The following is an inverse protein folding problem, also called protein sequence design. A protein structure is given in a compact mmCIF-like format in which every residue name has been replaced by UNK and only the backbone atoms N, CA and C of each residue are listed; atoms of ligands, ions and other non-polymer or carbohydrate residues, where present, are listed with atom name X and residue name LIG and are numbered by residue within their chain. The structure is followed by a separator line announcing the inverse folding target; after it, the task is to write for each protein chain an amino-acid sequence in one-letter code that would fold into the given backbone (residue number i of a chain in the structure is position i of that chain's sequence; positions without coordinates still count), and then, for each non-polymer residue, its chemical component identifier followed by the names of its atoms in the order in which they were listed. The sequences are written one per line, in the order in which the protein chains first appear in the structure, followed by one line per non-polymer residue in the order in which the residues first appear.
data_IF_306153273696
#
_entry.id   IF_306153273696
#
_cell.length_a   1.000
_cell.length_b   1.000
_cell.length_c   1.000
_cell.angle_alpha   90.00
_cell.angle_beta   90.00
_cell.angle_gamma   90.00
#
_symmetry.space_group_name_H-M   'P 1'
#
loop_
_entity.id
_entity.type
_entity.pdbx_description
1 polymer ?
#
# COMPACT_ATOMS: atom_id res chain seq x y z
N UNK A 1 -15.77 16.47 6.61
CA UNK A 1 -15.88 16.23 5.40
C UNK A 1 -15.13 15.23 4.70
N UNK A 2 -14.04 14.46 5.56
CA UNK A 2 -13.50 13.44 5.16
C UNK A 2 -14.30 12.17 4.99
N UNK A 3 -15.03 12.03 5.87
CA UNK A 3 -16.10 11.21 5.97
C UNK A 3 -17.34 10.55 4.94
N UNK A 4 -17.27 11.74 4.07
CA UNK A 4 -18.29 11.01 3.32
C UNK A 4 -17.77 9.89 1.79
N UNK A 5 -16.24 10.55 1.48
CA UNK A 5 -15.56 9.37 0.69
C UNK A 5 -15.52 7.82 0.81
N UNK A 6 -15.31 7.60 2.53
CA UNK A 6 -15.02 6.48 2.83
C UNK A 6 -16.61 5.32 3.09
N UNK A 7 -17.67 5.95 3.41
CA UNK A 7 -18.89 5.43 3.11
C UNK A 7 -19.28 3.77 2.20
N UNK A 8 -18.46 4.63 0.73
CA UNK A 8 -18.57 3.88 -0.23
C UNK A 8 -17.00 2.73 -0.52
N UNK A 9 -16.34 3.40 0.14
CA UNK A 9 -15.11 2.67 0.42
C UNK A 9 -15.19 0.92 0.37
N UNK A 10 -14.07 -0.05 -0.79
CA UNK A 10 -14.20 -1.22 -0.63
C UNK A 10 -13.01 -1.38 -0.32
N UNK A 11 -11.92 -0.89 -0.30
CA UNK A 11 -10.43 -1.23 -0.66
C UNK A 11 -9.74 0.31 -0.58
N UNK A 12 -8.59 -0.28 0.51
CA UNK A 12 -7.08 0.54 0.66
C UNK A 12 -6.50 0.05 -0.06
N UNK A 13 -5.52 1.42 -1.40
CA UNK A 13 -4.57 0.56 -1.48
C UNK A 13 -3.51 1.88 -2.27
N UNK A 14 -1.97 1.68 -2.42
CA UNK A 14 -1.03 2.62 -3.10
C UNK A 14 -0.29 2.16 -3.75
N UNK A 15 0.62 2.86 -4.44
CA UNK A 15 1.94 3.09 -5.57
C UNK A 15 2.57 3.87 -4.59
N UNK A 16 3.74 2.63 -4.75
CA UNK A 16 5.00 3.00 -3.71
C UNK A 16 6.39 3.27 -4.99
N UNK A 17 6.99 4.21 -4.87
CA UNK A 17 8.01 5.03 -5.16
C UNK A 17 9.18 4.92 -4.66
N UNK A 18 10.35 5.46 -5.40
CA UNK A 18 11.75 5.93 -4.80
C UNK A 18 12.06 7.13 -5.80
N UNK A 19 12.08 8.10 -5.07
CA UNK A 19 12.35 9.37 -5.79
C UNK A 19 14.03 8.91 -5.70
N UNK A 20 14.93 9.34 -6.93
CA UNK A 20 16.47 9.24 -6.61
C UNK A 20 16.84 10.21 -6.57
N UNK A 21 17.74 10.44 -6.31
CA UNK A 21 18.78 12.29 -6.28
C UNK A 21 19.37 13.16 -7.36
N UNK A 22 19.02 11.83 -8.74
CA UNK A 22 18.72 13.08 -10.11
C UNK A 22 17.33 13.25 -10.83
N UNK A 23 16.29 12.85 -9.75
CA UNK A 23 15.31 12.79 -9.83
C UNK A 23 14.78 12.13 -10.98
N UNK A 24 15.13 10.90 -10.94
CA UNK A 24 14.35 9.92 -11.62
C UNK A 24 13.41 8.95 -10.83
N UNK A 25 12.47 8.63 -11.12
CA UNK A 25 11.24 7.85 -9.92
C UNK A 25 10.85 6.46 -10.19
N UNK A 26 11.16 6.30 -9.46
CA UNK A 26 11.12 4.46 -10.15
C UNK A 26 9.36 3.97 -9.38
N UNK A 27 8.87 3.12 -9.85
CA UNK A 27 7.75 2.15 -9.29
C UNK A 27 8.21 1.02 -8.97
N UNK A 28 8.22 0.82 -7.73
CA UNK A 28 8.40 -0.63 -7.02
C UNK A 28 6.97 -1.29 -6.75
N UNK A 29 5.86 -0.82 -6.78
CA UNK A 29 4.90 -1.75 -6.99
C UNK A 29 3.57 -1.16 -6.19
N UNK A 30 2.54 -1.73 -6.16
CA UNK A 30 1.63 -1.44 -5.44
C UNK A 30 1.34 -2.06 -3.82
N UNK A 31 0.57 -1.55 -3.43
CA UNK A 31 0.59 -2.69 -1.97
C UNK A 31 -1.16 -2.10 -1.36
N UNK A 32 -1.50 -3.50 -1.01
CA UNK A 32 -3.07 -3.40 0.12
C UNK A 32 -2.63 -3.42 1.35
N UNK A 33 -3.40 -2.45 1.87
CA UNK A 33 -3.45 -2.78 3.02
C UNK A 33 -5.43 -2.29 3.79
N UNK A 34 -5.31 -3.00 5.34
CA UNK A 34 -6.50 -2.68 5.65
C UNK A 34 -6.66 -1.77 6.77
N UNK A 35 -7.96 -0.92 6.97
CA UNK A 35 -7.81 -0.01 7.83
C UNK A 35 -8.51 -0.42 8.49
N UNK A 36 -8.82 -0.04 10.07
CA UNK A 36 -9.94 -0.48 11.01
C UNK A 36 -11.29 0.73 11.06
N UNK A 37 -12.47 0.26 11.56
CA UNK A 37 -13.49 0.88 11.67
C UNK A 37 -13.59 2.68 11.86
N UNK A 38 -12.30 2.89 12.65
CA UNK A 38 -12.25 4.16 12.99
C UNK A 38 -11.62 5.00 11.93
N UNK A 39 -10.73 4.02 10.62
CA UNK A 39 -10.14 4.27 9.58
C UNK A 39 -8.45 4.49 10.11
N UNK A 40 -7.88 3.97 11.12
CA UNK A 40 -6.62 3.98 11.57
C UNK A 40 -6.23 2.57 10.70
N UNK A 41 -5.02 2.79 10.87
CA UNK A 41 -4.45 1.41 10.16
C UNK A 41 -4.10 0.56 10.41
N UNK A 42 -4.77 -0.82 9.65
CA UNK A 42 -4.37 -1.99 10.45
C UNK A 42 -3.49 -3.48 10.12
N UNK A 43 -3.47 -3.22 8.62
CA UNK A 43 -1.99 -4.08 8.85
C UNK A 43 -2.27 -3.97 7.12
N UNK A 44 -0.73 -4.44 6.21
CA UNK A 44 -0.28 -4.73 4.85
C UNK A 44 -0.60 -6.06 4.59
N UNK A 45 -0.96 -6.48 3.31
CA UNK A 45 -0.67 -7.76 3.02
C UNK A 45 0.25 -7.80 2.28
N UNK A 46 1.12 -8.82 2.38
CA UNK A 46 2.76 -9.48 2.23
C UNK A 46 2.17 -10.78 1.25
N UNK A 47 1.72 -9.78 -0.29
CA UNK A 47 1.52 -11.06 -1.31
C UNK A 47 2.79 -10.60 -2.67
N UNK A 48 2.38 -11.66 -3.67
CA UNK A 48 2.97 -11.00 -5.19
C UNK A 48 2.01 -9.63 -5.95
N UNK A 49 2.83 -9.04 -6.44
CA UNK A 49 2.31 -8.03 -7.14
C UNK A 49 0.83 -8.25 -7.98
N UNK A 50 0.75 -9.89 -8.40
CA UNK A 50 0.07 -10.50 -9.52
C UNK A 50 -1.16 -10.50 -8.17
N UNK A 51 -1.02 -10.80 -6.93
CA UNK A 51 -1.82 -11.30 -6.19
C UNK A 51 -2.77 -10.12 -5.73
N UNK A 52 -1.89 -9.20 -5.39
CA UNK A 52 -2.20 -7.56 -5.50
C UNK A 52 -3.28 -6.71 -6.40
N UNK A 53 -2.40 -6.77 -7.32
CA UNK A 53 -3.62 -6.50 -8.48
C UNK A 53 -5.02 -7.30 -8.76
N UNK A 54 -4.77 -8.67 -8.00
CA UNK A 54 -6.17 -9.22 -8.27
C UNK A 54 -6.97 -8.34 -7.06
N UNK A 55 -6.67 -7.98 -6.13
CA UNK A 55 -7.58 -7.60 -5.16
C UNK A 55 -7.85 -6.02 -5.53
N UNK A 56 -6.99 -5.16 -6.23
CA UNK A 56 -7.39 -3.94 -6.48
C UNK A 56 -8.32 -4.11 -7.67
N UNK A 57 -8.22 -4.98 -8.85
CA UNK A 57 -9.20 -5.22 -9.60
C UNK A 57 -9.58 -3.82 -10.23
N UNK A 58 -8.83 -3.48 -10.98
CA UNK A 58 -8.89 -1.94 -12.02
C UNK A 58 -8.26 -2.34 -13.14
N UNK A 59 -8.70 -1.49 -13.99
CA UNK A 59 -8.26 -1.05 -15.72
C UNK A 59 -6.88 -0.86 -15.01
N UNK A 60 -6.27 -1.95 -15.79
CA UNK A 60 -4.60 -2.09 -16.00
C UNK A 60 -4.13 -0.10 -16.68
N UNK A 61 -5.25 -0.16 -17.36
CA UNK A 61 -4.68 1.12 -18.70
C UNK A 61 -4.91 2.27 -17.75
N UNK A 62 -5.81 2.26 -17.01
CA UNK A 62 -6.03 3.86 -15.94
C UNK A 62 -4.31 3.15 -14.97
N UNK A 63 -4.18 2.33 -14.40
CA UNK A 63 -3.19 1.94 -13.48
C UNK A 63 -1.91 2.63 -14.14
N UNK A 64 -1.62 2.33 -15.35
CA UNK A 64 -0.56 3.09 -15.91
C UNK A 64 -0.53 4.22 -15.99
N UNK A 65 -1.68 5.05 -16.34
CA UNK A 65 -1.75 5.98 -16.52
C UNK A 65 -1.42 6.88 -15.15
N UNK A 66 -2.04 6.24 -14.23
CA UNK A 66 -1.83 6.85 -12.54
C UNK A 66 -0.29 6.79 -12.48
N UNK A 67 0.12 5.89 -12.53
CA UNK A 67 1.96 5.38 -12.27
C UNK A 67 2.17 6.44 -12.89
N UNK A 68 2.33 6.97 -14.45
CA UNK A 68 3.17 7.76 -15.41
C UNK A 68 2.57 9.40 -14.79
N UNK A 69 1.75 9.61 -14.31
CA UNK A 69 0.88 11.39 -13.78
C UNK A 69 1.93 10.89 -12.43
N UNK A 70 2.05 9.86 -11.18
CA UNK A 70 2.84 9.91 -10.17
C UNK A 70 3.95 10.49 -10.22
N UNK A 71 5.16 9.61 -11.68
CA UNK A 71 6.20 9.51 -11.37
C UNK A 71 6.58 11.35 -12.06
N UNK A 72 5.92 11.84 -12.95
CA UNK A 72 5.64 13.19 -13.44
C UNK A 72 5.63 14.41 -12.77
N UNK A 73 5.14 14.05 -11.86
CA UNK A 73 4.79 15.19 -10.42
C UNK A 73 5.71 14.56 -9.43
N UNK A 74 6.22 13.49 -9.04
CA UNK A 74 7.43 13.41 -8.04
C UNK A 74 8.79 13.83 -8.06
N UNK A 75 8.81 13.54 -9.63
CA UNK A 75 10.15 14.15 -10.45
C UNK A 75 10.32 15.53 -9.98
N UNK A 76 9.05 16.56 -10.07
CA UNK A 76 9.41 17.96 -9.69
C UNK A 76 9.70 18.45 -8.66
N UNK A 77 9.38 17.32 -7.28
CA UNK A 77 10.03 17.71 -6.35
C UNK A 77 11.10 17.67 -5.69
N UNK A 78 11.65 18.36 -4.27
CA UNK A 78 12.74 18.60 -4.06
C UNK A 78 13.12 17.49 -3.38
N UNK A 79 12.37 16.22 -2.98
CA UNK A 79 12.51 15.45 -2.37
C UNK A 79 12.87 14.11 -2.82
N UNK A 80 13.87 13.47 -2.34
CA UNK A 80 14.74 12.19 -2.53
C UNK A 80 14.29 10.94 -1.35
N UNK A 81 13.99 9.96 -1.70
CA UNK A 81 13.53 9.04 -0.96
C UNK A 81 12.35 7.99 -1.86
N UNK A 82 12.18 7.36 -0.12
CA UNK A 82 10.77 6.37 -0.42
C UNK A 82 9.72 7.40 -0.40
N UNK A 83 8.84 6.91 -1.47
CA UNK A 83 7.32 7.33 -1.78
C UNK A 83 6.04 6.75 -1.51
N UNK A 84 5.10 6.94 -0.69
CA UNK A 84 3.95 6.28 -0.54
C UNK A 84 2.74 7.28 -0.98
N UNK A 85 1.53 6.57 -1.97
CA UNK A 85 0.93 7.33 -2.68
C UNK A 85 -0.70 6.49 -2.53
N UNK A 86 -1.33 7.01 -1.28
CA UNK A 86 -2.45 6.16 -1.09
C UNK A 86 -3.94 6.36 -1.73
N UNK A 87 -4.57 5.34 -2.19
CA UNK A 87 -5.60 5.74 -2.96
C UNK A 87 -6.60 4.69 -2.33
N UNK A 88 -8.26 4.83 -2.89
CA UNK A 88 -8.88 4.28 -2.21
C UNK A 88 -9.96 3.79 -3.98
N UNK A 89 -10.73 2.61 -3.57
CA UNK A 89 -11.48 2.33 -4.28
C UNK A 89 -13.00 2.32 -3.78
N UNK A 90 -13.91 2.27 -4.12
CA UNK A 90 -14.96 2.59 -4.05
C UNK A 90 -16.22 1.66 -4.69
N UNK A 91 -17.54 1.54 -3.94
CA UNK A 91 -18.32 0.32 -4.51
C UNK A 91 -18.65 0.27 -6.23
N UNK A 92 -18.25 1.62 -7.03
CA UNK A 92 -19.16 1.49 -7.83
C UNK A 92 -17.51 1.50 -8.80
N UNK A 93 -16.44 0.92 -8.84
CA UNK A 93 -15.22 0.72 -9.43
C UNK A 93 -14.39 2.33 -9.53
N UNK A 94 -15.25 3.20 -9.17
CA UNK A 94 -14.23 4.77 -9.12
C UNK A 94 -12.62 4.58 -8.41
N UNK A 95 -11.76 5.40 -8.69
CA UNK A 95 -10.44 5.59 -7.66
C UNK A 95 -10.53 6.86 -7.21
N UNK A 96 -10.39 7.19 -5.81
CA UNK A 96 -9.56 8.49 -5.46
C UNK A 96 -7.90 8.09 -5.63
N UNK A 97 -7.96 8.89 -6.88
CA UNK A 97 -5.99 8.30 -7.26
C UNK A 97 -5.00 9.08 -6.50
N UNK A 98 -5.46 10.11 -5.21
CA UNK A 98 -4.31 10.13 -4.40
C UNK A 98 -5.12 11.07 -3.14
N UNK A 99 -5.01 9.89 -1.96
CA UNK A 99 -5.51 10.70 -0.92
C UNK A 99 -4.30 11.33 -0.27
N UNK A 100 -3.64 10.65 0.07
CA UNK A 100 -2.73 11.31 1.07
C UNK A 100 -1.01 10.79 0.03
N UNK A 101 0.38 11.48 0.42
CA UNK A 101 1.46 11.09 -0.24
C UNK A 101 2.54 11.13 0.84
N UNK A 102 2.71 10.12 0.96
CA UNK A 102 3.71 10.11 2.42
C UNK A 102 5.32 10.01 2.32
N UNK A 103 5.98 10.89 1.75
CA UNK A 103 7.33 11.57 2.02
C UNK A 103 8.41 10.66 2.67
N UNK A 104 8.01 9.56 2.75
CA UNK A 104 8.90 8.42 3.96
C UNK A 104 8.67 6.74 3.84
N UNK A 105 10.14 6.31 3.92
CA UNK A 105 9.44 4.97 4.34
C UNK A 105 8.25 4.51 4.66
N UNK A 106 7.50 3.35 4.47
CA UNK A 106 6.13 3.52 4.91
C UNK A 106 5.61 2.08 5.12
N UNK A 107 4.58 1.42 5.60
CA UNK A 107 3.83 0.06 5.74
C UNK A 107 4.11 -0.99 4.05
N UNK A 108 3.60 0.15 3.24
CA UNK A 108 3.44 -0.97 1.69
C UNK A 108 4.60 -1.09 1.50
N UNK A 109 5.52 -0.24 0.91
CA UNK A 109 7.23 -0.38 0.89
C UNK A 109 7.69 -1.87 1.67
N UNK A 110 7.76 -1.53 3.22
CA UNK A 110 8.09 -2.88 3.94
C UNK A 110 7.04 -4.14 3.81
N UNK A 111 6.18 -4.22 3.08
CA UNK A 111 5.33 -5.27 2.59
C UNK A 111 5.93 -6.03 1.50
N UNK A 112 6.52 -5.02 0.25
CA UNK A 112 6.94 -5.62 -0.72
C UNK A 112 8.25 -6.23 -0.86
N UNK A 113 9.09 -5.69 0.48
CA UNK A 113 10.92 -5.77 0.80
C UNK A 113 10.60 -7.53 1.39
N UNK A 114 8.73 -7.72 2.06
CA UNK A 114 8.77 -8.81 3.48
C UNK A 114 8.15 -10.11 2.28
N UNK A 115 7.49 -9.87 1.19
CA UNK A 115 7.13 -10.34 0.18
C UNK A 115 8.77 -11.19 -0.45
N UNK A 116 9.72 -10.29 -0.87
CA UNK A 116 10.58 -10.85 -1.62
C UNK A 116 11.57 -11.65 -0.97
N UNK A 117 11.29 -11.39 0.82
CA UNK A 117 12.27 -12.46 1.90
C UNK A 117 11.55 -13.52 2.26
N UNK A 118 10.08 -13.62 1.97
CA UNK A 118 9.16 -14.57 3.07
C UNK A 118 8.09 -15.22 2.05
N UNK A 119 7.94 -14.87 1.09
CA UNK A 119 6.58 -14.75 -0.39
C UNK A 119 5.40 -14.87 0.56
N UNK A 120 4.54 -15.02 -0.27
CA UNK A 120 2.95 -14.67 0.07
C UNK A 120 2.47 -15.57 0.92
N UNK A 121 1.36 -14.92 1.62
CA UNK A 121 0.41 -15.75 2.35
C UNK A 121 0.61 -15.54 3.93
N UNK A 122 0.89 -13.66 4.27
CA UNK A 122 1.24 -12.82 5.24
C UNK A 122 0.72 -11.39 5.67
N UNK A 123 0.93 -10.93 6.77
CA UNK A 123 0.62 -9.82 6.73
C UNK A 123 0.99 -8.82 7.83
N UNK A 124 1.47 -7.56 7.84
CA UNK A 124 2.44 -7.04 8.72
C UNK A 124 1.70 -5.79 8.52
N UNK A 125 2.05 -5.53 10.04
CA UNK A 125 1.20 -4.82 11.13
C UNK A 125 2.64 -4.20 12.15
N UNK A 126 2.49 -2.50 12.69
CA UNK A 126 3.33 -2.10 13.52
C UNK A 126 2.54 -2.06 14.83
N UNK A 127 1.32 -2.53 15.56
CA UNK A 127 1.19 -3.52 16.45
C UNK A 127 0.83 -4.24 16.28
N UNK A 128 0.87 -5.59 17.10
CA UNK A 128 0.13 -6.66 17.19
C UNK A 128 -1.07 -7.02 16.39
N UNK A 129 -1.84 -7.24 15.97
CA UNK A 129 -2.94 -7.58 15.32
C UNK A 129 -3.00 -8.96 15.03
N UNK A 130 -3.81 -9.40 16.18
CA UNK A 130 -4.05 -11.06 16.15
C UNK A 130 -5.49 -11.36 15.51
N UNK A 131 -5.30 -11.75 14.54
CA UNK A 131 -6.87 -12.09 13.61
C UNK A 131 -7.01 -13.71 14.01
N UNK A 132 -8.34 -14.17 14.05
CA UNK A 132 -8.39 -15.47 14.11
C UNK A 132 -7.73 -16.19 12.60
N UNK A 133 -6.99 -17.32 12.81
CA UNK A 133 -6.03 -17.69 12.02
C UNK A 133 -4.81 -17.48 11.19
N UNK A 134 -4.63 -16.44 12.23
CA UNK A 134 -2.76 -16.26 11.92
C UNK A 134 -2.03 -16.41 12.93
N UNK A 135 -0.37 -16.87 12.91
CA UNK A 135 0.73 -16.82 13.81
C UNK A 135 1.85 -16.61 13.34
N UNK A 136 2.16 -15.44 14.51
CA UNK A 136 3.55 -14.61 14.18
C UNK A 136 4.47 -15.20 14.06
N UNK A 137 5.07 -14.76 12.64
CA UNK A 137 5.90 -15.41 12.17
C UNK A 137 7.51 -14.08 13.01
N UNK A 138 7.32 -12.82 13.17
CA UNK A 138 8.22 -12.33 13.66
C UNK A 138 7.54 -11.07 14.55
N UNK A 139 8.22 -10.97 15.79
CA UNK A 139 7.88 -9.99 16.67
C UNK A 139 9.08 -9.06 17.44
N UNK A 140 8.97 -7.58 16.84
CA UNK A 140 9.98 -6.94 17.74
C UNK A 140 9.37 -5.88 18.29
N UNK A 141 8.20 -6.25 19.40
CA UNK A 141 7.42 -5.32 19.96
C UNK A 141 6.83 -4.28 19.46
N UNK A 142 7.07 -3.68 18.36
CA UNK A 142 6.09 -2.47 17.19
C UNK A 142 5.84 -3.15 16.05
N UNK A 143 7.01 -4.17 15.37
CA UNK A 143 6.22 -4.63 14.02
C UNK A 143 6.11 -6.26 14.72
N UNK A 144 5.06 -6.86 13.86
CA UNK A 144 4.76 -8.26 13.92
C UNK A 144 4.47 -8.54 12.43
N UNK A 145 4.79 -9.62 11.89
CA UNK A 145 4.12 -10.24 10.26
C UNK A 145 3.71 -11.09 11.51
N UNK A 146 2.46 -11.40 10.12
CA UNK A 146 1.64 -12.76 10.81
C UNK A 146 1.32 -13.75 9.23
N UNK A 147 1.28 -14.96 9.26
CA UNK A 147 0.60 -15.98 8.30
C UNK A 147 -0.05 -16.79 8.85
N UNK A 148 -0.96 -16.59 7.70
CA UNK A 148 -2.08 -17.85 8.01
C UNK A 148 -1.67 -19.38 8.21
N UNK A 149 -1.97 -19.70 9.12
CA UNK A 149 -1.80 -21.55 9.93
C UNK A 149 -2.35 -22.31 8.92
#
# INVERSE_FOLDING_TARGET
MVDRFYEDKVLDFAMEFVVHKDHTVEFLGYSVFQTGESGAYGYNYVESQEELLRRIDVDAALLHRLIAYHKEHLAQTAYHGPVGIDMLKTADGSIHPCLEINFRMNMGILALLLHEQYGSGATVALTPVREHGFQALVEDGRLMILSEK
#
